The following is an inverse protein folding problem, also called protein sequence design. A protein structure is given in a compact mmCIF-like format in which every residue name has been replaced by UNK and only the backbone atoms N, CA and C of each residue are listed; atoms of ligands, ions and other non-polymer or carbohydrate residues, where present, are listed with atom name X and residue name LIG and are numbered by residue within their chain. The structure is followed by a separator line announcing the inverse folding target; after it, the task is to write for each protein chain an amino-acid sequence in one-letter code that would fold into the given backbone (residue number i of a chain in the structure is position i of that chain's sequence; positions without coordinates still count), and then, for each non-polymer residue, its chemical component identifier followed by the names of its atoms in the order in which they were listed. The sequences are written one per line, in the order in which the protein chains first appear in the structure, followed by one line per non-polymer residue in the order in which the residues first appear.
data_IF_978169989929
#
_entry.id   IF_978169989929
#
_cell.length_a   1.000
_cell.length_b   1.000
_cell.length_c   1.000
_cell.angle_alpha   90.00
_cell.angle_beta   90.00
_cell.angle_gamma   90.00
#
_symmetry.space_group_name_H-M   'P 1'
#
loop_
_entity.id
_entity.type
_entity.pdbx_description
1 polymer ?
#
# COMPACT_ATOMS: atom_id res chain seq x y z
N UNK A 1 0.05 12.80 -10.65
CA UNK A 1 0.24 12.71 -11.96
C UNK A 1 1.33 13.76 -12.50
N UNK A 2 2.81 13.87 -12.20
CA UNK A 2 3.84 14.95 -12.65
C UNK A 2 3.81 14.89 -14.29
N UNK A 3 3.43 16.08 -14.74
CA UNK A 3 4.28 16.35 -15.99
C UNK A 3 5.53 16.74 -15.76
N UNK A 4 6.70 15.84 -16.52
CA UNK A 4 8.08 16.48 -16.09
C UNK A 4 8.57 17.28 -17.22
N UNK A 5 9.16 18.46 -16.77
CA UNK A 5 9.21 19.65 -17.43
C UNK A 5 10.47 18.95 -18.86
N UNK A 6 9.90 19.57 -19.99
CA UNK A 6 11.07 19.13 -21.40
C UNK A 6 12.12 19.51 -21.12
N UNK A 7 13.24 19.35 -19.97
CA UNK A 7 14.52 19.89 -19.65
C UNK A 7 15.10 19.19 -18.98
N UNK A 8 15.05 17.98 -18.70
CA UNK A 8 16.06 16.81 -17.95
C UNK A 8 17.65 17.08 -19.34
N UNK A 9 18.29 17.79 -18.44
CA UNK A 9 19.85 17.63 -19.28
C UNK A 9 20.41 16.49 -19.37
N UNK A 10 20.87 16.38 -20.60
CA UNK A 10 21.26 14.88 -20.90
C UNK A 10 22.64 14.51 -20.41
N UNK A 11 23.26 15.65 -19.69
CA UNK A 11 24.46 15.26 -18.45
C UNK A 11 24.13 14.40 -17.44
N UNK A 12 23.03 14.09 -16.95
CA UNK A 12 22.31 13.86 -15.76
C UNK A 12 22.45 12.44 -15.68
N UNK A 13 21.86 12.27 -16.94
CA UNK A 13 21.03 10.45 -17.02
C UNK A 13 22.18 9.77 -16.83
N UNK A 14 21.79 8.86 -16.57
CA UNK A 14 23.18 7.60 -16.65
C UNK A 14 21.55 6.54 -17.73
N UNK A 15 22.00 6.44 -18.23
CA UNK A 15 20.82 5.31 -18.94
C UNK A 15 21.12 3.52 -19.15
N UNK A 16 20.27 3.11 -17.85
CA UNK A 16 21.00 1.93 -17.54
C UNK A 16 19.87 0.97 -18.82
N UNK A 17 20.12 0.83 -19.75
CA UNK A 17 19.09 -0.21 -21.07
C UNK A 17 19.04 -1.28 -20.53
N UNK A 18 18.20 -1.84 -19.57
CA UNK A 18 17.92 -3.45 -19.55
C UNK A 18 17.06 -3.61 -20.92
N UNK A 19 17.02 -4.79 -21.54
CA UNK A 19 16.27 -5.31 -22.48
C UNK A 19 15.54 -6.12 -22.16
N UNK A 20 14.55 -6.57 -21.82
CA UNK A 20 13.88 -7.59 -21.48
C UNK A 20 13.68 -8.48 -22.28
N UNK A 21 13.97 -8.31 -23.85
CA UNK A 21 13.59 -9.35 -24.92
C UNK A 21 14.68 -9.25 -25.58
N UNK A 22 15.96 -9.90 -25.95
CA UNK A 22 16.82 -10.04 -26.87
C UNK A 22 16.41 -9.97 -28.27
N UNK A 23 16.05 -8.76 -28.83
CA UNK A 23 16.29 -8.34 -30.17
C UNK A 23 15.57 -6.96 -30.14
N UNK A 24 16.25 -6.04 -30.93
CA UNK A 24 17.25 -5.75 -31.68
C UNK A 24 17.44 -4.34 -31.46
N UNK A 25 19.21 -4.51 -31.86
CA UNK A 25 20.02 -3.30 -32.02
C UNK A 25 20.82 -2.83 -30.72
N UNK A 26 21.58 -3.49 -30.32
CA UNK A 26 23.04 -3.59 -29.81
C UNK A 26 23.68 -4.68 -29.44
N UNK A 27 25.23 -5.07 -29.65
CA UNK A 27 25.57 -6.01 -29.70
C UNK A 27 25.95 -7.01 -28.21
N UNK A 28 25.55 -8.14 -28.43
CA UNK A 28 25.41 -9.27 -27.54
C UNK A 28 25.82 -9.07 -26.14
N UNK A 29 24.86 -8.75 -25.14
CA UNK A 29 25.15 -9.67 -23.73
C UNK A 29 24.62 -10.96 -24.33
N UNK A 30 25.40 -11.62 -24.07
CA UNK A 30 25.46 -13.29 -24.09
C UNK A 30 24.69 -13.54 -23.00
N UNK A 31 24.88 -13.36 -21.63
CA UNK A 31 24.18 -13.56 -20.36
C UNK A 31 23.40 -12.65 -19.98
N UNK A 32 22.38 -12.94 -19.66
CA UNK A 32 21.32 -12.12 -18.38
C UNK A 32 22.24 -11.71 -17.59
N UNK A 33 21.81 -10.01 -17.51
CA UNK A 33 22.19 -9.08 -16.31
C UNK A 33 21.90 -9.95 -15.07
N UNK A 34 22.56 -9.89 -13.90
CA UNK A 34 22.24 -9.95 -12.78
C UNK A 34 20.82 -9.66 -12.09
N UNK A 35 20.81 -7.74 -12.73
CA UNK A 35 19.14 -7.64 -12.71
C UNK A 35 18.11 -8.55 -13.35
N UNK A 36 18.87 -8.79 -14.86
CA UNK A 36 17.45 -9.51 -15.41
C UNK A 36 17.13 -11.16 -15.16
N UNK A 37 18.35 -11.88 -14.27
CA UNK A 37 18.05 -12.98 -13.76
C UNK A 37 17.52 -13.05 -12.68
N UNK A 38 17.50 -11.73 -11.62
CA UNK A 38 16.32 -11.30 -10.44
C UNK A 38 15.01 -11.20 -10.75
N UNK A 39 15.04 -10.51 -12.08
CA UNK A 39 13.44 -10.32 -12.28
C UNK A 39 12.43 -11.53 -12.72
N UNK A 40 12.97 -12.40 -13.68
CA UNK A 40 12.74 -13.25 -14.06
C UNK A 40 12.72 -14.47 -13.17
N UNK A 41 13.60 -14.62 -11.66
CA UNK A 41 13.59 -15.78 -10.67
C UNK A 41 12.40 -14.94 -9.76
N UNK A 42 12.58 -13.73 -9.56
CA UNK A 42 11.52 -13.31 -8.54
C UNK A 42 10.16 -12.21 -8.98
N UNK A 43 10.15 -11.64 -9.78
CA UNK A 43 9.50 -10.66 -10.11
C UNK A 43 8.37 -11.18 -10.91
N UNK A 44 9.37 -11.31 -12.18
CA UNK A 44 7.87 -12.01 -12.74
C UNK A 44 7.11 -13.36 -12.75
N UNK A 45 7.48 -14.67 -11.35
CA UNK A 45 6.43 -15.06 -10.79
C UNK A 45 5.88 -14.59 -9.98
N UNK A 46 6.03 -13.18 -9.51
CA UNK A 46 4.91 -12.51 -8.50
C UNK A 46 4.25 -11.99 -9.62
N UNK A 47 4.56 -11.40 -10.38
CA UNK A 47 3.43 -10.45 -11.61
C UNK A 47 2.85 -11.43 -12.18
N UNK A 48 2.80 -12.59 -12.53
CA UNK A 48 2.07 -13.85 -13.31
C UNK A 48 1.01 -14.35 -12.28
N UNK A 49 1.71 -14.03 -10.87
CA UNK A 49 0.29 -14.85 -9.81
C UNK A 49 -0.53 -13.94 -9.58
N UNK A 50 -0.41 -12.87 -9.39
CA UNK A 50 -1.32 -11.63 -9.38
C UNK A 50 -1.79 -10.70 -10.09
N UNK A 51 -1.24 -10.48 -11.39
CA UNK A 51 -1.85 -9.29 -12.56
C UNK A 51 -2.08 -10.10 -13.80
N UNK A 52 -2.29 -11.43 -14.15
CA UNK A 52 -2.59 -11.85 -15.16
C UNK A 52 -1.46 -11.94 -16.12
N UNK A 53 -0.99 -12.89 -17.20
CA UNK A 53 0.26 -12.56 -18.39
C UNK A 53 -0.19 -11.95 -19.36
N UNK A 54 -1.28 -10.88 -19.47
CA UNK A 54 -1.62 -10.44 -20.53
C UNK A 54 -1.04 -9.20 -21.24
N UNK A 55 -0.97 -8.36 -19.68
CA UNK A 55 -0.41 -6.85 -20.10
C UNK A 55 1.31 -6.80 -19.20
N UNK A 56 1.88 -7.70 -19.51
CA UNK A 56 3.72 -7.68 -18.86
C UNK A 56 3.96 -6.63 -20.23
N UNK A 57 4.68 -5.53 -20.09
CA UNK A 57 5.58 -4.40 -20.93
C UNK A 57 6.18 -5.64 -21.18
N UNK A 58 6.69 -5.82 -23.03
CA UNK A 58 7.30 -6.37 -23.95
C UNK A 58 8.96 -5.80 -23.76
N UNK A 59 9.18 -4.66 -22.68
CA UNK A 59 10.10 -3.46 -22.49
C UNK A 59 10.03 -2.60 -21.34
N UNK A 60 10.99 -3.48 -20.48
CA UNK A 60 11.55 -2.84 -19.25
C UNK A 60 12.93 -1.83 -19.20
N UNK A 61 12.80 -0.35 -18.97
CA UNK A 61 14.10 0.39 -19.42
C UNK A 61 13.83 1.04 -17.29
N UNK A 62 15.00 0.78 -17.24
CA UNK A 62 15.43 1.35 -15.89
C UNK A 62 16.50 2.63 -16.12
N UNK A 63 16.12 3.87 -16.11
CA UNK A 63 16.65 5.19 -16.14
C UNK A 63 17.06 5.38 -14.51
N UNK A 64 18.52 5.47 -14.17
CA UNK A 64 18.93 6.21 -13.44
C UNK A 64 19.35 7.25 -13.35
N UNK A 65 18.85 8.36 -12.40
CA UNK A 65 19.24 9.72 -12.17
C UNK A 65 18.52 10.24 -10.99
N UNK A 66 19.74 11.07 -10.62
CA UNK A 66 19.28 12.19 -9.49
C UNK A 66 18.15 13.06 -9.48
N UNK A 67 17.87 13.75 -10.56
CA UNK A 67 16.73 14.39 -10.85
C UNK A 67 15.19 14.37 -10.12
N UNK A 68 15.23 12.85 -9.65
CA UNK A 68 13.76 12.78 -9.11
C UNK A 68 14.31 12.57 -7.48
N UNK A 69 15.06 12.88 -6.83
CA UNK A 69 15.48 13.20 -5.51
C UNK A 69 14.46 13.73 -4.78
N UNK A 70 13.77 13.16 -3.59
CA UNK A 70 13.83 12.85 -3.10
C UNK A 70 12.63 11.18 -3.39
N UNK A 71 12.01 11.35 -4.61
CA UNK A 71 11.11 10.27 -4.58
C UNK A 71 11.42 8.52 -5.00
N UNK A 72 12.45 8.37 -5.07
CA UNK A 72 13.13 7.04 -4.62
C UNK A 72 13.12 6.43 -6.54
N UNK A 73 11.85 6.43 -6.64
CA UNK A 73 11.23 5.97 -8.25
C UNK A 73 10.29 6.72 -8.80
N UNK A 74 10.34 6.88 -10.25
CA UNK A 74 8.55 7.09 -10.99
C UNK A 74 8.40 6.22 -12.40
N UNK A 75 7.32 5.76 -12.20
CA UNK A 75 6.84 5.16 -13.32
C UNK A 75 6.58 6.45 -14.31
N UNK A 76 7.30 6.64 -15.38
CA UNK A 76 6.97 7.58 -16.13
C UNK A 76 6.17 7.37 -18.18
N UNK A 77 4.70 7.75 -17.94
CA UNK A 77 3.95 7.39 -18.87
C UNK A 77 4.64 8.15 -20.27
N UNK A 78 5.20 9.44 -20.00
CA UNK A 78 5.15 10.48 -20.49
C UNK A 78 6.84 10.05 -21.45
N UNK A 79 7.42 8.77 -21.61
CA UNK A 79 9.04 8.54 -21.89
C UNK A 79 8.70 6.40 -22.00
N UNK A 80 7.20 6.72 -22.61
CA UNK A 80 6.81 5.56 -23.16
C UNK A 80 7.04 5.27 -24.42
N UNK A 81 7.77 4.34 -25.43
CA UNK A 81 8.24 4.99 -26.47
C UNK A 81 7.32 3.99 -27.46
N UNK A 82 5.58 3.50 -26.75
CA UNK A 82 4.82 2.39 -27.14
C UNK A 82 3.52 1.89 -25.76
N UNK A 83 3.04 0.95 -26.62
CA UNK A 83 2.24 0.72 -25.13
C UNK A 83 3.09 -0.68 -24.56
N UNK A 84 4.21 -1.21 -25.48
CA UNK A 84 4.89 -2.46 -25.22
C UNK A 84 5.81 -1.84 -24.38
N UNK A 85 6.40 -0.29 -23.84
CA UNK A 85 7.66 0.13 -23.30
C UNK A 85 7.41 0.34 -21.84
N UNK A 86 7.84 0.19 -21.01
CA UNK A 86 7.39 0.42 -19.33
C UNK A 86 9.51 0.80 -19.01
N UNK A 87 8.56 2.21 -18.40
CA UNK A 87 10.17 3.08 -18.09
C UNK A 87 9.89 3.63 -16.80
N UNK A 88 10.74 3.29 -15.71
CA UNK A 88 11.26 3.50 -14.38
C UNK A 88 12.51 4.36 -14.59
N UNK A 89 12.12 5.98 -13.64
CA UNK A 89 13.49 6.46 -13.25
C UNK A 89 13.58 6.24 -12.22
N UNK A 90 14.92 5.85 -11.49
CA UNK A 90 15.11 5.26 -10.03
C UNK A 90 16.24 6.18 -9.57
N UNK A 91 16.55 6.22 -8.23
CA UNK A 91 17.42 7.12 -7.87
C UNK A 91 18.53 6.44 -7.50
N UNK A 92 19.51 7.42 -7.18
CA UNK A 92 20.81 6.22 -7.10
C UNK A 92 20.97 5.77 -5.35
N UNK A 93 20.36 6.11 -4.95
CA UNK A 93 19.93 5.47 -3.43
C UNK A 93 19.38 4.20 -3.42
N UNK A 94 18.37 4.67 -4.37
CA UNK A 94 17.57 2.97 -4.20
C UNK A 94 17.84 1.60 -4.88
N UNK A 95 18.91 2.41 -6.38
CA UNK A 95 19.79 1.30 -6.90
C UNK A 95 20.80 0.60 -6.15
N UNK A 96 21.58 1.24 -4.86
CA UNK A 96 22.58 0.58 -4.48
C UNK A 96 22.04 -0.60 -3.41
N UNK A 97 20.89 -0.70 -3.32
CA UNK A 97 20.26 -1.64 -2.20
C UNK A 97 19.70 -2.76 -3.47
N UNK A 98 19.83 -4.17 -3.36
CA UNK A 98 18.89 -4.83 -4.40
C UNK A 98 17.87 -5.20 -4.36
N UNK A 99 17.36 -5.34 -2.40
CA UNK A 99 16.00 -5.29 -2.23
C UNK A 99 15.25 -4.17 -2.25
N UNK A 100 15.46 -2.94 -2.11
CA UNK A 100 14.74 -2.17 -1.82
C UNK A 100 14.78 -1.74 -3.61
N UNK A 101 15.87 -2.18 -4.91
CA UNK A 101 15.57 -1.95 -6.33
C UNK A 101 14.45 -3.15 -6.20
N UNK A 102 14.02 -4.16 -6.10
CA UNK A 102 13.25 -5.06 -6.41
C UNK A 102 11.92 -4.58 -6.26
N UNK A 103 12.04 -4.20 -5.11
CA UNK A 103 10.96 -3.43 -4.13
C UNK A 103 10.11 -2.81 -4.83
N UNK A 104 10.74 -1.78 -5.62
CA UNK A 104 10.23 -0.35 -6.48
C UNK A 104 9.87 -1.11 -7.46
N UNK A 105 10.98 -2.18 -8.31
CA UNK A 105 10.13 -2.33 -9.40
C UNK A 105 9.00 -2.99 -9.13
N UNK A 106 8.60 -3.70 -8.69
CA UNK A 106 7.27 -4.46 -8.37
C UNK A 106 6.08 -3.15 -8.03
N UNK A 107 6.27 -2.10 -7.30
CA UNK A 107 5.71 -1.27 -7.14
C UNK A 107 5.28 -0.35 -8.04
N UNK A 108 6.16 0.23 -9.05
CA UNK A 108 6.25 0.48 -10.35
C UNK A 108 5.11 -0.42 -11.57
N UNK A 109 5.90 -1.24 -11.12
CA UNK A 109 4.95 -2.72 -12.13
C UNK A 109 3.32 -2.01 -11.95
N UNK A 110 3.04 -2.52 -10.14
CA UNK A 110 1.93 -2.22 -10.18
C UNK A 110 1.14 -0.85 -10.46
N UNK A 111 1.64 0.01 -10.92
CA UNK A 111 1.48 1.14 -11.64
C UNK A 111 1.28 0.73 -12.84
N UNK A 112 1.51 0.20 -13.99
CA UNK A 112 1.50 -0.29 -14.83
C UNK A 112 0.17 -1.19 -15.04
N UNK A 113 0.13 -1.97 -14.49
CA UNK A 113 -1.11 -2.60 -14.27
C UNK A 113 -2.38 -2.40 -14.18
N UNK A 114 -2.48 -1.46 -13.22
CA UNK A 114 -3.44 -0.32 -13.00
C UNK A 114 -3.60 1.52 -14.15
N UNK A 115 -3.09 1.41 -14.22
CA UNK A 115 -2.84 2.08 -15.59
C UNK A 115 -3.64 1.78 -17.22
N UNK A 116 -2.74 0.46 -16.96
CA UNK A 116 -3.84 -0.45 -18.12
C UNK A 116 -5.09 -0.85 -17.93
N UNK A 117 -5.50 -1.00 -16.91
CA UNK A 117 -7.32 -1.62 -16.94
C UNK A 117 -7.95 -0.49 -16.19
N UNK A 118 -7.58 0.37 -15.72
CA UNK A 118 -8.20 0.81 -14.46
C UNK A 118 -8.02 2.66 -14.58
N UNK A 119 -8.19 3.20 -15.32
CA UNK A 119 -7.80 5.25 -15.19
C UNK A 119 -8.32 5.81 -15.04
N UNK A 120 -7.44 6.46 -13.86
CA UNK A 120 -8.26 7.60 -13.28
C UNK A 120 -8.77 7.31 -11.59
N UNK A 121 -7.64 6.07 -11.05
CA UNK A 121 -8.12 6.04 -9.66
C UNK A 121 -7.31 6.74 -8.93
N UNK A 122 -7.58 7.34 -7.39
CA UNK A 122 -7.36 8.14 -6.67
C UNK A 122 -5.94 8.06 -6.48
N UNK A 123 -5.01 9.07 -5.92
CA UNK A 123 -3.67 8.67 -5.74
C UNK A 123 -3.69 7.83 -4.58
N UNK A 124 -4.48 7.64 -3.38
CA UNK A 124 -4.26 6.98 -2.51
C UNK A 124 -4.67 5.55 -2.77
N UNK A 125 -5.11 5.08 -3.54
CA UNK A 125 -5.34 3.70 -4.16
C UNK A 125 -4.37 3.35 -4.97
N UNK A 126 -4.16 4.06 -5.93
CA UNK A 126 -2.96 3.52 -6.73
C UNK A 126 -1.45 3.35 -5.60
N UNK A 127 -0.91 4.55 -5.22
CA UNK A 127 -0.13 4.07 -4.41
C UNK A 127 -0.49 3.03 -2.99
N UNK A 128 -1.45 3.04 -2.91
CA UNK A 128 -2.16 1.81 -1.65
C UNK A 128 -1.82 0.57 -2.35
N UNK A 129 -2.23 0.52 -3.10
CA UNK A 129 -1.98 -0.93 -4.24
C UNK A 129 -0.85 -1.70 -4.25
N UNK A 130 0.37 -0.17 -4.97
CA UNK A 130 1.56 -0.41 -5.08
C UNK A 130 2.04 -0.90 -4.06
N UNK A 131 1.83 0.09 -2.50
CA UNK A 131 2.88 -0.62 -1.59
C UNK A 131 2.53 -1.35 -1.32
N UNK A 132 1.31 -2.22 -1.26
CA UNK A 132 0.58 -3.49 -1.15
C UNK A 132 1.10 -4.75 -2.09
N UNK A 133 1.76 -4.27 -2.92
CA UNK A 133 2.95 -5.12 -3.93
C UNK A 133 4.02 -5.24 -3.64
N UNK A 134 4.57 -4.15 -3.13
CA UNK A 134 5.86 -4.56 -2.35
C UNK A 134 6.00 -5.36 -0.98
N UNK A 135 5.09 -5.32 0.29
CA UNK A 135 4.78 -5.94 0.83
C UNK A 135 4.24 -7.47 0.74
N UNK A 136 3.36 -7.51 0.02
CA UNK A 136 3.61 -9.19 -0.62
C UNK A 136 4.57 -9.90 -1.09
N UNK A 137 5.45 -8.67 -2.34
CA UNK A 137 6.67 -9.41 -2.50
C UNK A 137 7.81 -10.13 -1.80
N UNK A 138 8.19 -8.80 -0.66
CA UNK A 138 9.13 -8.77 0.20
C UNK A 138 8.57 -9.39 1.77
N UNK A 139 7.23 -9.63 1.60
CA UNK A 139 6.81 -9.96 3.14
C UNK A 139 7.38 -8.87 4.13
N UNK A 140 7.53 -7.74 3.57
CA UNK A 140 7.96 -6.14 4.83
C UNK A 140 7.17 -5.40 4.09
N UNK A 141 6.71 -4.66 5.20
CA UNK A 141 6.42 -3.14 5.34
C UNK A 141 7.35 -1.97 4.76
N UNK A 142 6.75 -0.65 4.40
CA UNK A 142 7.95 0.41 3.63
C UNK A 142 8.82 0.92 5.22
N UNK A 143 9.27 0.43 6.21
CA UNK A 143 9.98 0.79 7.28
C UNK A 143 9.89 2.16 8.12
N UNK A 144 9.87 2.96 6.73
CA UNK A 144 10.41 4.45 6.88
C UNK A 144 8.95 4.89 6.82
N UNK A 145 7.94 4.82 5.76
CA UNK A 145 6.94 5.53 5.68
C UNK A 145 6.02 5.36 6.97
N UNK A 146 6.19 3.96 7.13
CA UNK A 146 5.23 3.38 8.57
C UNK A 146 5.75 4.13 9.65
N UNK A 147 7.09 4.21 10.18
CA UNK A 147 7.58 4.92 10.72
C UNK A 147 7.27 6.18 11.56
N UNK A 148 7.19 6.87 9.82
CA UNK A 148 6.96 8.45 9.82
C UNK A 148 5.34 8.73 10.21
N UNK A 149 4.14 7.40 9.79
CA UNK A 149 2.59 7.38 10.45
C UNK A 149 3.01 7.55 11.41
N UNK A 150 3.54 6.88 12.15
CA UNK A 150 3.49 6.63 14.01
C UNK A 150 3.75 7.84 14.86
N UNK A 151 5.09 8.81 14.15
CA UNK A 151 5.47 10.28 14.31
C UNK A 151 4.16 11.00 14.06
N UNK A 152 3.62 11.22 12.66
CA UNK A 152 2.33 12.23 12.41
C UNK A 152 1.00 11.20 12.14
N UNK A 153 0.48 10.68 12.79
CA UNK A 153 -0.86 9.97 12.90
C UNK A 153 -1.92 10.61 12.05
N UNK A 154 -1.65 12.00 11.89
CA UNK A 154 -3.09 12.83 11.71
C UNK A 154 -3.01 13.00 10.17
N UNK A 155 -1.83 12.48 9.75
CA UNK A 155 -2.01 12.53 8.29
C UNK A 155 -3.04 11.82 7.35
N UNK A 156 -3.46 12.59 6.46
CA UNK A 156 -4.71 11.43 5.82
C UNK A 156 -3.94 11.17 4.83
N UNK A 157 -4.27 9.95 4.20
CA UNK A 157 -3.77 9.33 2.61
C UNK A 157 -4.78 9.72 2.04
N UNK A 158 -6.21 10.38 1.92
CA UNK A 158 -7.03 10.55 1.27
C UNK A 158 -6.95 11.78 0.91
N UNK A 159 -6.11 12.71 1.55
CA UNK A 159 -5.40 14.30 0.70
C UNK A 159 -4.05 14.63 1.42
N UNK A 160 -3.41 14.07 1.74
CA UNK A 160 -1.58 14.30 1.87
C UNK A 160 -0.78 13.81 1.44
N UNK A 161 -1.30 12.51 0.58
CA UNK A 161 0.18 12.18 -0.61
C UNK A 161 0.57 12.99 -1.34
N UNK A 162 0.07 14.38 -1.99
CA UNK A 162 0.46 14.95 -2.88
C UNK A 162 1.28 16.12 -2.10
N UNK A 163 1.39 16.09 -0.26
CA UNK A 163 1.71 17.35 0.50
C UNK A 163 3.14 16.50 0.65
N UNK A 164 4.27 17.77 0.36
CA UNK A 164 5.37 17.35 0.16
C UNK A 164 6.01 17.16 2.12
N UNK A 165 5.25 17.23 2.78
CA UNK A 165 5.26 17.45 3.98
C UNK A 165 4.93 16.42 5.24
N UNK A 166 3.78 15.94 4.25
CA UNK A 166 2.90 14.41 5.41
C UNK A 166 3.22 13.25 4.13
N UNK A 167 3.21 13.23 3.09
CA UNK A 167 3.48 12.56 2.06
C UNK A 167 3.61 11.12 2.57
N UNK A 168 5.25 11.28 2.96
CA UNK A 168 5.65 10.34 3.59
C UNK A 168 4.90 9.12 4.67
N UNK A 169 4.46 10.07 5.30
CA UNK A 169 3.65 9.56 6.48
C UNK A 169 1.61 9.16 5.62
N UNK A 170 1.44 9.70 5.02
CA UNK A 170 0.33 9.38 4.15
C UNK A 170 0.66 8.00 3.49
N UNK A 171 1.76 7.64 2.87
CA UNK A 171 2.30 6.54 2.33
C UNK A 171 1.88 5.17 3.17
N UNK A 172 2.66 5.81 4.49
CA UNK A 172 2.64 4.86 5.80
C UNK A 172 1.19 4.35 6.14
N UNK A 173 0.19 5.64 6.11
CA UNK A 173 -1.23 5.12 6.41
C UNK A 173 -1.75 4.37 5.28
N UNK A 174 -1.50 4.39 4.13
CA UNK A 174 -1.92 3.86 2.79
C UNK A 174 -2.07 2.54 3.10
N UNK A 175 -0.51 2.01 3.16
CA UNK A 175 0.37 1.05 3.27
C UNK A 175 -0.58 -0.08 4.33
N UNK A 176 -0.56 0.30 5.32
CA UNK A 176 -1.64 -0.19 6.64
C UNK A 176 -2.69 -0.64 6.40
N UNK A 177 -3.54 0.37 5.41
CA UNK A 177 -5.16 0.35 5.54
C UNK A 177 -5.06 -1.09 4.13
N UNK A 178 -4.30 -0.86 3.18
CA UNK A 178 -4.11 -2.02 2.37
C UNK A 178 -3.86 -3.24 2.93
N UNK A 179 -2.75 -3.46 4.17
CA UNK A 179 -2.11 -4.37 4.03
C UNK A 179 -3.60 -4.89 5.36
N UNK A 180 -4.18 -3.98 6.14
CA UNK A 180 -5.39 -4.72 6.24
C UNK A 180 -6.65 -5.47 5.68
N UNK A 181 -6.89 -5.01 4.73
CA UNK A 181 -7.82 -5.27 4.03
C UNK A 181 -6.98 -6.60 3.30
N UNK A 182 -5.88 -7.11 2.96
CA UNK A 182 -4.73 -8.28 2.94
C UNK A 182 -5.18 -9.34 3.70
N UNK A 183 -5.02 -9.02 4.73
CA UNK A 183 -5.31 -10.18 6.48
C UNK A 183 -6.77 -10.46 6.22
N UNK A 184 -7.76 -10.10 5.55
CA UNK A 184 -9.13 -10.23 5.15
C UNK A 184 -9.51 -10.88 3.90
N UNK A 185 -9.10 -10.46 2.94
CA UNK A 185 -8.79 -11.22 1.69
C UNK A 185 -7.62 -11.88 1.06
N UNK A 186 -6.49 -12.05 1.72
CA UNK A 186 -5.85 -12.66 1.48
C UNK A 186 -5.38 -12.73 0.01
N UNK A 187 -4.42 -13.72 -0.79
CA UNK A 187 -3.55 -13.29 -2.04
C UNK A 187 -5.02 -12.75 -3.28
N UNK A 188 -5.93 -12.92 -2.98
CA UNK A 188 -6.57 -12.53 -4.16
C UNK A 188 -7.40 -11.22 -4.29
N UNK A 189 -6.86 -10.48 -3.27
CA UNK A 189 -7.19 -8.80 -3.01
C UNK A 189 -6.22 -8.19 -4.32
N UNK A 190 -5.35 -8.44 -4.42
CA UNK A 190 -4.91 -7.50 -5.55
C UNK A 190 -5.41 -7.51 -7.36
N UNK A 191 -5.69 -9.00 -7.53
CA UNK A 191 -6.54 -9.09 -8.62
C UNK A 191 -7.91 -8.54 -8.17
N UNK A 192 -8.45 -8.14 -6.81
CA UNK A 192 -10.07 -8.26 -6.76
C UNK A 192 -9.65 -6.50 -7.06
N UNK A 193 -9.15 -5.89 -6.41
CA UNK A 193 -8.83 -4.49 -7.02
C UNK A 193 -8.35 -4.24 -8.37
N UNK A 194 -7.63 -4.98 -9.17
CA UNK A 194 -7.37 -4.41 -10.06
C UNK A 194 -9.17 -5.06 -11.08
N UNK A 195 -9.86 -5.77 -10.66
CA UNK A 195 -10.82 -6.16 -11.52
C UNK A 195 -12.24 -5.81 -10.80
N UNK A 196 -12.44 -5.02 -10.15
CA UNK A 196 -13.40 -4.89 -9.24
C UNK A 196 -14.22 -2.84 -10.03
N UNK A 197 -15.12 -3.08 -9.88
CA UNK A 197 -16.40 -1.92 -10.67
C UNK A 197 -15.64 -0.51 -9.87
N UNK A 198 -15.56 0.07 -10.40
CA UNK A 198 -15.39 1.66 -9.71
C UNK A 198 -14.21 2.29 -9.70
N UNK A 199 -13.86 3.12 -8.50
CA UNK A 199 -12.47 3.83 -8.05
C UNK A 199 -12.67 3.51 -6.79
N UNK A 200 -10.93 3.46 -6.11
CA UNK A 200 -11.27 3.94 -4.89
C UNK A 200 -12.10 3.18 -3.86
N UNK A 201 -12.18 3.91 -3.26
CA UNK A 201 -13.20 3.29 -2.48
C UNK A 201 -14.84 2.49 -2.91
N UNK A 202 -15.36 2.79 -3.68
CA UNK A 202 -16.64 1.78 -4.43
C UNK A 202 -15.59 0.71 -5.12
N UNK A 203 -14.47 0.55 -5.64
CA UNK A 203 -14.18 -0.48 -6.13
C UNK A 203 -14.03 -1.57 -4.76
N UNK A 204 -13.39 -1.21 -3.34
CA UNK A 204 -13.18 -1.84 -1.83
C UNK A 204 -14.78 -2.43 -1.78
N UNK A 205 -15.45 -1.29 -1.70
CA UNK A 205 -16.70 -1.47 -1.50
C UNK A 205 -17.12 -2.50 -2.57
N UNK A 206 -17.40 -2.97 -3.74
CA UNK A 206 -17.42 -3.78 -4.39
C UNK A 206 -16.81 -4.95 -4.05
N UNK A 207 -15.57 -5.19 -3.69
CA UNK A 207 -14.63 -6.49 -3.21
C UNK A 207 -15.49 -6.98 -2.02
N UNK A 208 -15.56 -6.14 -0.91
CA UNK A 208 -16.86 -6.40 0.54
C UNK A 208 -18.11 -6.94 -0.07
N UNK A 209 -18.80 -6.38 -0.89
CA UNK A 209 -20.21 -6.74 -1.54
C UNK A 209 -19.98 -8.64 -2.12
N UNK A 210 -18.47 -8.78 -2.87
CA UNK A 210 -18.75 -9.89 -3.41
C UNK A 210 -17.97 -11.09 -2.80
N UNK A 211 -17.26 -10.85 -1.55
CA UNK A 211 -16.62 -11.58 -0.78
C UNK A 211 -17.70 -12.56 0.00
N UNK A 212 -17.74 -13.34 0.07
CA UNK A 212 -18.43 -14.78 0.83
C UNK A 212 -18.47 -14.62 2.37
N UNK A 213 -17.61 -14.02 3.15
CA UNK A 213 -17.12 -13.85 3.97
C UNK A 213 -16.45 -12.51 4.79
N UNK A 214 -16.65 -11.70 4.20
CA UNK A 214 -16.12 -9.91 4.70
C UNK A 214 -17.37 -10.01 5.34
N UNK A 215 -16.79 -9.44 6.76
CA UNK A 215 -17.03 -9.19 7.85
C UNK A 215 -17.73 -7.31 7.97
N UNK A 216 -17.35 -6.81 6.56
CA UNK A 216 -17.94 -5.42 6.78
C UNK A 216 -19.51 -5.39 5.50
N UNK A 217 -19.85 -4.24 5.69
CA UNK A 217 -21.26 -4.00 4.61
C UNK A 217 -20.91 -3.06 3.85
N UNK A 218 -19.76 -2.54 3.82
CA UNK A 218 -19.29 -1.11 3.68
C UNK A 218 -17.67 -0.68 3.23
N UNK A 219 -17.70 0.31 2.47
CA UNK A 219 -16.11 1.19 2.64
C UNK A 219 -15.73 1.68 4.03
N UNK A 220 -17.00 2.03 4.77
CA UNK A 220 -16.51 3.02 5.43
C UNK A 220 -17.06 2.12 6.81
N UNK A 221 -16.95 0.50 6.79
CA UNK A 221 -17.02 0.07 8.09
C UNK A 221 -15.60 -0.48 7.77
N UNK A 222 -15.37 -1.13 6.51
CA UNK A 222 -13.78 -1.48 6.65
C UNK A 222 -12.60 -0.39 7.28
N UNK A 223 -13.52 0.81 6.57
CA UNK A 223 -12.15 2.14 7.00
C UNK A 223 -12.52 2.48 8.55
N UNK A 224 -13.81 2.14 9.93
CA UNK A 224 -13.45 2.42 10.65
C UNK A 224 -13.19 1.70 11.50
N UNK A 225 -13.45 -0.17 11.18
CA UNK A 225 -12.60 -1.19 11.68
C UNK A 225 -10.91 -0.73 11.63
N UNK A 226 -10.66 -0.63 10.56
CA UNK A 226 -9.24 -0.28 10.23
C UNK A 226 -8.73 1.18 11.39
N UNK A 227 -8.97 1.99 11.75
CA UNK A 227 -8.83 2.97 12.56
C UNK A 227 -9.07 2.80 14.25
N UNK A 228 -9.82 1.91 14.27
CA UNK A 228 -9.84 1.14 15.78
C UNK A 228 -8.61 0.35 15.73
N UNK A 229 -8.47 -0.89 14.83
CA UNK A 229 -7.31 -1.75 15.28
C UNK A 229 -6.24 -0.76 14.86
N UNK A 230 -5.74 0.00 14.15
CA UNK A 230 -4.56 1.05 14.29
C UNK A 230 -4.58 1.68 15.97
N UNK A 231 -5.41 2.08 16.33
CA UNK A 231 -5.48 2.77 17.62
C UNK A 231 -5.18 2.05 19.04
N UNK A 232 -5.89 0.80 18.82
CA UNK A 232 -5.73 -0.51 19.51
C UNK A 232 -4.17 -1.06 19.43
N UNK A 233 -3.45 -1.01 18.24
CA UNK A 233 -2.42 -1.27 17.84
C UNK A 233 -1.46 -0.68 18.39
N UNK A 234 -1.77 0.71 18.27
CA UNK A 234 -0.82 1.63 19.30
C UNK A 234 -0.78 1.68 20.80
N UNK A 235 -2.12 1.13 21.30
CA UNK A 235 -1.89 1.04 22.76
C UNK A 235 -0.86 -0.01 23.11
N UNK A 236 -1.13 -1.18 22.86
CA UNK A 236 -0.47 -2.02 22.77
C UNK A 236 0.83 -1.77 23.48
N UNK A 237 1.20 -2.55 24.19
CA UNK A 237 3.00 -2.19 25.05
C UNK A 237 3.61 -3.29 24.72
N UNK A 238 3.13 -4.53 24.13
CA UNK A 238 4.03 -5.86 23.88
C UNK A 238 4.67 -5.85 23.18
N UNK A 239 4.91 -4.98 22.36
CA UNK A 239 5.94 -4.79 21.33
C UNK A 239 7.78 -4.89 21.93
N UNK A 240 7.62 -5.84 22.59
CA UNK A 240 9.01 -5.90 23.48
C UNK A 240 10.77 -5.44 23.18
N UNK A 241 10.62 -5.93 22.00
CA UNK A 241 11.66 -5.64 21.03
C UNK A 241 11.62 -5.33 19.42
N UNK A 242 12.28 -5.31 19.12
CA UNK A 242 13.10 -4.36 17.82
C UNK A 242 12.20 -5.27 16.42
N UNK A 243 12.12 -6.84 16.85
CA UNK A 243 11.42 -7.79 15.65
C UNK A 243 9.73 -7.53 15.54
N UNK A 244 9.37 -7.39 17.20
CA UNK A 244 7.73 -7.11 17.07
C UNK A 244 7.62 -6.01 16.67
N UNK A 245 7.90 -4.48 17.11
CA UNK A 245 7.95 -3.44 16.15
C UNK A 245 7.94 -3.56 14.52
N UNK A 246 8.76 -4.56 14.00
CA UNK A 246 8.46 -4.73 12.25
C UNK A 246 7.24 -5.70 11.84
N UNK A 247 6.55 -6.28 12.77
CA UNK A 247 5.63 -6.74 12.97
C UNK A 247 4.34 -5.98 13.09
N UNK A 248 4.03 -4.82 12.66
CA UNK A 248 2.61 -4.23 12.58
C UNK A 248 1.91 -5.12 12.07
N UNK A 249 1.19 -6.26 13.10
CA UNK A 249 -0.04 -6.74 12.65
C UNK A 249 -0.96 -5.82 13.05
N UNK A 250 -1.75 -5.13 12.17
CA UNK A 250 -3.19 -4.78 12.59
C UNK A 250 -4.13 -6.51 12.80
N UNK A 251 -3.63 -6.40 14.05
CA UNK A 251 -4.84 -7.33 14.51
C UNK A 251 -5.76 -7.66 13.48
N UNK A 252 -6.42 -8.98 13.03
CA UNK A 252 -8.08 -9.54 12.44
C UNK A 252 -8.40 -9.12 13.63
N UNK A 253 -8.49 -8.52 14.39
CA UNK A 253 -9.92 -8.21 15.22
C UNK A 253 -11.24 -7.67 14.53
N UNK A 254 -12.08 -8.97 14.31
CA UNK A 254 -13.16 -8.38 13.70
C UNK A 254 -14.00 -8.03 15.07
N UNK A 255 -13.86 -6.43 14.73
CA UNK A 255 -14.67 -5.83 15.69
C UNK A 255 -16.09 -6.06 15.58
N UNK A 256 -17.34 -6.95 16.12
CA UNK A 256 -18.26 -7.41 15.93
C UNK A 256 -18.78 -6.11 16.88
N UNK A 257 -19.72 -5.32 16.43
CA UNK A 257 -20.17 -4.77 17.22
C UNK A 257 -21.87 -5.91 17.74
N UNK A 258 -21.45 -6.75 18.98
CA UNK A 258 -22.51 -7.70 19.37
C UNK A 258 -23.54 -6.95 20.19
N UNK A 259 -24.90 -7.28 19.62
CA UNK A 259 -26.17 -6.25 20.28
C UNK A 259 -26.70 -7.58 21.70
N UNK A 260 -26.50 -7.01 22.68
CA UNK A 260 -26.35 -7.47 24.10
C UNK A 260 -25.55 -7.95 24.73
N UNK A 261 -24.30 -7.57 24.63
CA UNK A 261 -23.43 -8.06 25.62
C UNK A 261 -23.49 -7.52 27.09
N UNK A 262 -23.94 -8.52 28.07
CA UNK A 262 -23.74 -8.78 29.30
C UNK A 262 -22.58 -8.87 29.54
N UNK A 263 -21.39 -8.04 30.47
CA UNK A 263 -20.26 -7.72 30.39
C UNK A 263 -19.81 -9.09 31.32
N UNK A 264 -18.82 -10.28 30.95
CA UNK A 264 -18.16 -11.04 31.87
C UNK A 264 -16.93 -10.38 31.54
N UNK A 265 -16.41 -9.41 32.38
CA UNK A 265 -14.95 -8.82 32.82
C UNK A 265 -13.99 -10.02 31.95
N UNK A 266 -13.90 -9.99 31.11
CA UNK A 266 -12.15 -9.94 30.30
C UNK A 266 -11.90 -9.06 29.75
N UNK A 267 -11.08 -8.29 29.34
CA UNK A 267 -9.93 -7.18 28.74
C UNK A 267 -10.46 -6.06 29.26
N UNK A 268 -9.79 -5.09 28.20
CA UNK A 268 -9.90 -3.32 28.81
C UNK A 268 -10.71 -3.16 27.78
N UNK A 269 -11.77 -2.20 28.22
CA UNK A 269 -12.40 -1.31 27.35
C UNK A 269 -12.34 -0.41 27.12
N UNK A 270 -12.79 0.26 25.99
CA UNK A 270 -12.46 1.64 25.53
C UNK A 270 -13.90 2.43 24.43
N UNK A 271 -14.35 3.37 24.83
CA UNK A 271 -15.36 4.50 24.20
C UNK A 271 -14.56 4.91 23.35
N UNK A 272 -15.14 4.85 22.36
CA UNK A 272 -15.03 5.51 21.08
C UNK A 272 -16.16 6.13 20.23
N UNK A 273 -15.70 7.78 20.39
CA UNK A 273 -16.33 8.67 19.91
C UNK A 273 -15.70 8.72 18.32
N UNK A 274 -17.14 9.35 18.07
CA UNK A 274 -16.62 9.33 16.67
C UNK A 274 -17.43 10.79 16.05
N UNK A 275 -16.05 11.67 15.85
CA UNK A 275 -16.33 13.21 15.02
C UNK A 275 -16.13 13.23 13.99
N UNK A 276 -16.67 13.06 12.64
CA UNK A 276 -16.68 13.61 11.62
C UNK A 276 -15.47 13.29 10.88
N UNK A 277 -14.95 12.41 10.72
CA UNK A 277 -14.15 11.45 9.52
C UNK A 277 -12.29 11.51 9.89
N UNK A 278 -12.38 12.31 10.60
CA UNK A 278 -10.99 12.98 10.72
C UNK A 278 -10.15 12.84 12.55
N UNK A 279 -11.03 12.69 13.28
CA UNK A 279 -10.83 12.28 15.27
C UNK A 279 -11.78 11.37 15.51
N UNK A 280 -11.03 9.90 15.69
CA UNK A 280 -11.64 9.46 16.99
C UNK A 280 -11.13 9.65 18.18
N UNK A 281 -11.83 10.05 19.18
CA UNK A 281 -11.92 10.25 20.21
C UNK A 281 -11.72 8.84 21.00
N UNK A 282 -10.85 8.19 21.61
CA UNK A 282 -10.96 6.92 22.52
C UNK A 282 -10.43 6.76 23.83
N UNK A 283 -11.54 6.75 24.76
CA UNK A 283 -11.52 7.23 26.14
C UNK A 283 -11.46 6.07 26.59
N UNK A 284 -10.38 5.00 27.52
CA UNK A 284 -10.38 4.54 28.35
C UNK A 284 -11.57 4.38 29.46
N UNK A 285 -12.59 3.25 29.50
CA UNK A 285 -13.29 2.72 30.57
C UNK A 285 -12.76 2.09 31.60
N UNK A 286 -12.79 3.12 32.99
CA UNK A 286 -12.15 2.49 33.72
C UNK A 286 -12.83 1.27 33.98
N UNK A 287 -14.24 1.54 34.50
CA UNK A 287 -15.40 0.56 35.11
C UNK A 287 -16.43 -0.02 33.93
N UNK A 288 -16.10 -1.23 33.20
CA UNK A 288 -17.30 -1.49 32.13
C UNK A 288 -18.45 -1.60 33.13
N UNK A 289 -18.64 -1.64 34.16
CA UNK A 289 -20.34 -1.32 34.65
C UNK A 289 -20.69 0.25 34.50
N UNK A 290 -19.67 0.96 34.28
CA UNK A 290 -20.48 2.52 34.17
C UNK A 290 -20.62 2.57 32.98
N UNK A 291 -20.64 1.92 32.06
CA UNK A 291 -21.10 2.19 30.63
C UNK A 291 -22.82 3.13 29.96
N UNK A 292 -22.93 3.55 30.40
CA UNK A 292 -23.82 4.53 29.76
C UNK A 292 -24.18 4.01 28.39
N UNK A 293 -25.70 3.82 27.92
CA UNK A 293 -26.16 3.27 27.16
C UNK A 293 -25.54 4.36 25.79
N UNK A 294 -24.93 4.26 24.71
CA UNK A 294 -24.58 4.52 23.14
C UNK A 294 -25.58 5.16 22.93
N UNK A 295 -24.88 6.30 22.65
CA UNK A 295 -25.75 7.33 22.08
C UNK A 295 -25.15 7.19 20.42
N UNK A 296 -25.79 7.61 19.49
CA UNK A 296 -25.70 7.13 18.09
C UNK A 296 -24.09 7.61 17.27
N UNK A 297 -23.69 7.98 18.40
CA UNK A 297 -22.09 8.53 17.31
C UNK A 297 -21.02 7.59 18.58
N UNK A 298 -21.03 7.27 19.47
CA UNK A 298 -20.18 6.40 19.99
C UNK A 298 -20.85 4.97 20.54
N UNK A 299 -19.80 4.13 20.34
CA UNK A 299 -19.33 2.23 20.59
C UNK A 299 -18.22 1.98 21.37
N UNK A 300 -18.87 1.27 21.65
CA UNK A 300 -17.64 0.41 22.75
C UNK A 300 -16.90 -1.10 22.47
N UNK A 301 -15.35 -0.86 22.30
CA UNK A 301 -14.76 -1.91 22.08
C UNK A 301 -14.13 -2.46 23.11
N UNK A 302 -14.12 -3.50 23.33
CA UNK A 302 -13.46 -4.24 24.41
C UNK A 302 -12.51 -5.63 23.94
N UNK A 303 -11.20 -5.67 24.09
CA UNK A 303 -10.01 -6.15 23.78
C UNK A 303 -10.29 -7.56 24.29
N UNK A 304 -10.89 -8.45 24.31
CA UNK A 304 -10.90 -10.36 24.38
C UNK A 304 -9.52 -11.27 24.58
#
# INVERSE_FOLDING_TARGET
MIKLDSRLDAGTLKELNYYLDQDELSPFVSSPSPLHRRYLTYIEPFLKKFFSTIDAPEKLRLIQTSTIEPQGALYCTGFQGGPHEFTILISPDVSANTEDLLKIIVHEFTHHYFYTHKINQPTWFEEGTALLSEYMFSGKPSGAAITEHFQKPWASFFKDLDNPKLSLSAYGQAQLFFMYLYNFFGDELLNSLLNAKGSGAEAIKHIIQSAEKSPWLSFQDAFRDFQIAKYINRLDPLADNDIDQRRYFIFQSTLHAKPGLKTKALGECYQVENSEFERIQVKKIIDPTKVKSASNNSFDVCIE
#
